data_IF_744088237966
#
_entry.id   IF_744088237966
#
_cell.length_a   1.000
_cell.length_b   1.000
_cell.length_c   1.000
_cell.angle_alpha   90.00
_cell.angle_beta   90.00
_cell.angle_gamma   90.00
#
_symmetry.space_group_name_H-M   'P 1'
#
loop_
_entity.id
_entity.type
_entity.pdbx_description
1 polymer ?
#
# COMPACT_ATOMS: atom_id res chain seq x y z
N UNK A 1 -15.54 0.19 0.85
CA UNK A 1 -15.65 -0.24 1.51
C UNK A 1 -14.36 -0.38 2.81
N UNK A 2 -14.68 -0.02 4.15
CA UNK A 2 -13.44 0.42 4.76
C UNK A 2 -12.96 -0.47 5.18
N UNK A 3 -11.60 -0.86 5.39
CA UNK A 3 -11.36 -1.87 6.11
C UNK A 3 -10.93 -1.79 8.01
N UNK A 4 -11.62 -2.75 8.60
CA UNK A 4 -11.52 -2.38 9.63
C UNK A 4 -10.42 -2.63 10.38
N UNK A 5 -9.34 -1.73 11.48
CA UNK A 5 -8.17 -2.36 11.81
C UNK A 5 -8.25 -3.16 13.09
N UNK A 6 -7.51 -4.39 13.21
CA UNK A 6 -7.85 -4.97 14.60
C UNK A 6 -7.06 -4.82 16.00
N UNK A 7 -7.91 -4.58 17.14
CA UNK A 7 -6.87 -3.64 18.36
C UNK A 7 -6.08 -4.30 18.81
N UNK A 8 -4.90 -3.38 19.22
CA UNK A 8 -3.90 -4.20 20.55
C UNK A 8 -4.35 -4.50 21.79
N UNK A 9 -3.58 -5.51 22.26
CA UNK A 9 -4.11 -6.31 23.32
C UNK A 9 -3.05 -4.93 24.36
N UNK A 10 -3.99 -4.10 25.34
CA UNK A 10 -3.23 -3.89 26.49
C UNK A 10 -3.06 -4.95 27.37
N UNK A 11 -1.74 -4.83 28.12
CA UNK A 11 -1.39 -5.65 29.54
C UNK A 11 -1.37 -5.24 30.41
N UNK A 12 -2.33 -4.79 30.82
CA UNK A 12 -1.61 -4.28 32.37
C UNK A 12 -1.85 -5.06 33.74
N UNK A 13 -0.60 -5.01 34.21
CA UNK A 13 -0.62 -6.25 35.19
C UNK A 13 0.09 -4.91 36.79
N UNK A 14 -1.02 -4.49 37.31
CA UNK A 14 -0.25 -4.32 38.79
C UNK A 14 -0.58 -5.62 39.81
N UNK A 15 -0.30 -5.04 41.27
CA UNK A 15 -0.37 -6.14 41.89
C UNK A 15 0.86 -7.07 42.35
N UNK A 16 1.64 -7.30 43.18
CA UNK A 16 1.34 -7.02 44.72
C UNK A 16 2.17 -6.89 45.72
N UNK A 17 2.62 -6.26 46.45
CA UNK A 17 3.87 -6.11 47.61
C UNK A 17 3.86 -7.54 48.36
N UNK A 18 5.09 -8.14 48.50
CA UNK A 18 5.45 -8.64 49.13
C UNK A 18 6.55 -8.04 50.00
N UNK A 19 6.55 -7.99 50.94
CA UNK A 19 7.54 -7.91 52.29
C UNK A 19 7.78 -9.14 52.41
N UNK A 20 9.31 -9.04 51.70
CA UNK A 20 9.76 -10.34 52.76
C UNK A 20 10.78 -10.17 53.36
N UNK A 21 10.93 -10.58 54.27
CA UNK A 21 11.84 -10.51 55.65
C UNK A 21 13.27 -10.17 55.97
N UNK A 22 13.82 -9.67 56.47
CA UNK A 22 15.41 -9.32 57.40
C UNK A 22 16.10 -10.90 57.31
N UNK A 23 17.48 -11.42 56.98
CA UNK A 23 17.90 -11.70 57.70
C UNK A 23 19.68 -11.53 57.73
N UNK A 24 19.67 -9.96 58.52
CA UNK A 24 20.93 -9.97 58.53
C UNK A 24 21.42 -10.65 59.39
N UNK A 25 22.74 -11.09 59.21
CA UNK A 25 23.52 -11.99 60.42
C UNK A 25 25.12 -11.80 60.38
N UNK A 26 25.19 -10.53 61.10
CA UNK A 26 26.42 -10.03 61.57
C UNK A 26 27.05 -10.66 62.82
N UNK A 27 27.60 -11.59 62.97
CA UNK A 27 28.31 -12.45 63.93
C UNK A 27 29.27 -11.04 64.98
N UNK A 28 28.33 -10.54 66.63
CA UNK A 28 28.30 -9.44 67.33
C UNK A 28 29.23 -10.31 68.17
N UNK A 29 30.83 -10.13 67.75
CA UNK A 29 31.85 -11.15 69.24
C UNK A 29 32.18 -9.55 69.63
N UNK A 30 31.07 -9.83 70.94
CA UNK A 30 31.96 -9.41 72.07
C UNK A 30 30.97 -9.41 73.46
N UNK A 31 31.50 -10.99 73.80
CA UNK A 31 31.24 -11.68 75.51
C UNK A 31 32.73 -11.75 76.04
N UNK A 32 32.96 -11.20 77.03
CA UNK A 32 33.67 -11.30 78.02
C UNK A 32 33.75 -12.33 78.60
N UNK A 33 33.89 -13.24 79.06
CA UNK A 33 34.03 -14.09 79.90
C UNK A 33 35.17 -13.84 81.05
N UNK A 34 35.41 -13.99 82.15
CA UNK A 34 36.21 -13.92 82.66
C UNK A 34 36.26 -15.08 84.14
N UNK A 35 37.24 -15.96 84.07
CA UNK A 35 37.69 -16.68 85.44
C UNK A 35 36.74 -17.78 85.62
N UNK A 36 37.78 -19.19 85.37
CA UNK A 36 38.16 -20.06 86.67
C UNK A 36 39.19 -21.16 86.33
N UNK A 37 40.27 -21.29 87.20
CA UNK A 37 41.23 -21.72 86.81
C UNK A 37 40.76 -23.62 86.98
N UNK A 38 41.54 -24.26 85.82
CA UNK A 38 41.70 -25.56 86.19
C UNK A 38 42.76 -25.73 85.58
N UNK A 39 43.73 -25.80 86.16
CA UNK A 39 44.87 -26.85 86.43
C UNK A 39 45.35 -27.70 85.33
N UNK A 40 46.85 -27.80 84.75
CA UNK A 40 47.54 -28.98 84.42
C UNK A 40 47.02 -29.79 83.61
N UNK A 41 47.46 -29.93 81.97
CA UNK A 41 47.18 -30.17 80.87
C UNK A 41 48.80 -30.27 79.83
N UNK A 42 48.92 -31.57 79.84
CA UNK A 42 50.27 -31.61 79.00
C UNK A 42 50.73 -31.15 78.23
N UNK A 43 51.87 -30.16 77.58
CA UNK A 43 51.66 -29.70 76.87
C UNK A 43 52.69 -30.88 75.87
N UNK A 44 51.82 -31.79 75.09
CA UNK A 44 52.47 -32.52 74.58
C UNK A 44 52.56 -31.70 72.69
N UNK A 45 53.92 -31.36 72.85
CA UNK A 45 54.41 -31.34 71.17
C UNK A 45 53.60 -32.01 70.38
N UNK A 46 52.88 -31.49 69.25
CA UNK A 46 52.00 -31.78 68.50
C UNK A 46 53.08 -31.76 67.29
N UNK A 47 54.41 -32.08 66.90
CA UNK A 47 55.31 -31.62 65.60
C UNK A 47 54.51 -32.78 64.63
N UNK A 48 53.40 -31.82 64.22
CA UNK A 48 52.80 -32.06 62.66
C UNK A 48 51.12 -31.06 62.32
N UNK A 49 51.71 -30.48 61.71
CA UNK A 49 50.23 -30.41 60.97
C UNK A 49 50.26 -28.93 60.11
N UNK A 50 51.45 -28.72 59.87
CA UNK A 50 52.01 -26.67 59.57
C UNK A 50 51.42 -27.55 57.85
N UNK A 51 52.06 -28.50 57.33
CA UNK A 51 52.33 -28.77 56.21
C UNK A 51 50.71 -28.79 55.08
N UNK A 52 50.05 -29.29 55.72
CA UNK A 52 48.48 -29.36 55.47
C UNK A 52 47.25 -28.60 55.22
N UNK A 53 48.09 -27.74 56.38
CA UNK A 53 47.33 -26.23 56.70
C UNK A 53 47.62 -25.33 55.57
N UNK A 54 49.09 -25.25 55.31
CA UNK A 54 49.57 -24.71 53.93
C UNK A 54 49.24 -25.02 52.76
N UNK A 55 49.29 -26.55 52.55
CA UNK A 55 48.80 -26.58 51.39
C UNK A 55 47.05 -26.72 51.24
N UNK A 56 46.35 -26.67 52.29
CA UNK A 56 44.75 -25.93 52.35
C UNK A 56 44.84 -24.16 51.45
N UNK A 57 45.85 -23.73 52.01
CA UNK A 57 45.76 -22.45 52.05
C UNK A 57 46.18 -22.01 50.56
N UNK A 58 47.24 -23.07 50.14
CA UNK A 58 47.38 -22.85 48.57
C UNK A 58 46.35 -23.17 47.32
N UNK A 59 46.05 -24.24 47.92
CA UNK A 59 44.74 -25.08 46.93
C UNK A 59 43.14 -23.85 47.16
N UNK A 60 43.33 -22.93 48.60
CA UNK A 60 42.19 -22.13 48.26
C UNK A 60 42.41 -20.78 47.50
N UNK A 61 43.55 -20.40 47.44
CA UNK A 61 43.94 -19.61 46.88
C UNK A 61 44.36 -19.54 45.23
N UNK A 62 44.57 -20.74 44.78
CA UNK A 62 44.62 -21.28 43.54
C UNK A 62 43.41 -21.35 42.84
N UNK A 63 42.15 -21.77 43.79
CA UNK A 63 40.39 -21.72 43.69
C UNK A 63 40.35 -20.37 43.39
N UNK A 64 40.66 -19.64 44.10
CA UNK A 64 40.05 -18.01 44.20
C UNK A 64 40.90 -17.40 42.94
N UNK A 65 41.94 -17.73 42.27
CA UNK A 65 42.80 -17.12 41.77
C UNK A 65 42.63 -17.42 40.40
N UNK A 66 41.59 -18.94 40.17
CA UNK A 66 41.45 -19.27 38.96
C UNK A 66 39.40 -18.74 38.84
N UNK A 67 38.87 -18.97 39.92
CA UNK A 67 37.33 -18.15 39.72
C UNK A 67 37.53 -16.78 39.35
N UNK A 68 38.81 -15.73 39.82
CA UNK A 68 38.71 -14.61 40.22
C UNK A 68 39.05 -14.51 38.17
N UNK A 69 40.21 -14.90 37.46
CA UNK A 69 40.18 -15.35 36.02
C UNK A 69 39.05 -15.56 35.38
N UNK A 70 38.06 -16.44 35.84
CA UNK A 70 37.12 -16.98 35.23
C UNK A 70 36.06 -15.80 35.05
N UNK A 71 35.98 -15.11 36.23
CA UNK A 71 35.01 -13.75 36.67
C UNK A 71 35.25 -12.62 35.78
N UNK A 72 36.45 -12.24 35.47
CA UNK A 72 37.19 -11.51 34.56
C UNK A 72 37.23 -11.81 32.84
N UNK A 73 37.56 -12.90 32.69
CA UNK A 73 37.01 -13.75 31.08
C UNK A 73 35.62 -12.99 31.05
N UNK A 74 34.45 -13.93 32.06
CA UNK A 74 32.74 -13.62 32.01
C UNK A 74 32.57 -12.21 31.32
N UNK A 75 33.57 -10.95 32.61
CA UNK A 75 32.77 -9.95 32.82
C UNK A 75 33.37 -9.39 31.17
N UNK A 76 34.63 -9.69 31.03
CA UNK A 76 34.80 -8.90 29.21
C UNK A 76 34.07 -10.17 27.80
N UNK A 77 33.69 -10.66 28.12
CA UNK A 77 32.30 -11.23 26.91
C UNK A 77 31.44 -10.58 27.14
N UNK A 78 30.94 -10.21 28.58
CA UNK A 78 29.42 -9.65 28.71
C UNK A 78 29.73 -8.09 28.18
N UNK A 79 31.15 -7.46 28.77
CA UNK A 79 31.42 -6.16 28.13
C UNK A 79 31.33 -5.97 26.20
N UNK A 80 32.29 -7.04 25.56
CA UNK A 80 32.13 -7.18 24.16
C UNK A 80 30.98 -7.43 23.62
N UNK A 81 29.72 -8.42 24.13
CA UNK A 81 28.48 -8.17 23.86
C UNK A 81 27.77 -7.38 23.97
N UNK A 82 27.79 -6.38 24.96
CA UNK A 82 26.66 -5.22 25.13
C UNK A 82 27.30 -3.95 24.00
N UNK A 83 28.58 -4.15 23.42
CA UNK A 83 29.40 -2.91 22.60
C UNK A 83 28.38 -3.65 21.52
N UNK A 84 28.89 -4.91 20.95
CA UNK A 84 27.92 -5.61 19.77
C UNK A 84 26.87 -5.12 19.70
N UNK A 85 25.70 -5.32 20.82
CA UNK A 85 24.64 -5.06 20.75
C UNK A 85 24.25 -3.09 20.61
N UNK A 86 25.52 -2.24 21.05
CA UNK A 86 25.12 -1.26 20.70
C UNK A 86 25.59 -0.99 19.35
N UNK A 87 26.21 -1.25 18.82
CA UNK A 87 26.56 -1.17 17.33
C UNK A 87 25.41 -1.52 16.19
N UNK A 88 25.22 -2.51 16.49
CA UNK A 88 23.93 -3.00 15.87
C UNK A 88 22.45 -2.24 16.07
N UNK A 89 22.45 -1.55 17.35
CA UNK A 89 20.80 -0.65 17.52
C UNK A 89 21.60 0.27 16.90
N UNK A 90 22.83 1.42 16.91
CA UNK A 90 23.31 2.11 16.29
C UNK A 90 22.85 1.64 14.43
N UNK A 91 22.76 0.86 13.77
CA UNK A 91 22.90 0.17 12.65
C UNK A 91 21.31 -0.21 12.18
N UNK A 92 20.43 -0.10 13.22
CA UNK A 92 19.16 -0.40 13.35
C UNK A 92 18.54 1.08 13.09
N UNK A 93 19.04 1.97 13.64
CA UNK A 93 18.67 2.98 13.71
C UNK A 93 18.85 4.13 12.24
N UNK A 94 19.72 3.42 11.80
CA UNK A 94 20.16 4.13 10.66
C UNK A 94 19.38 3.81 9.29
N UNK A 95 19.29 2.43 9.44
CA UNK A 95 18.37 1.48 8.91
C UNK A 95 16.84 2.19 8.49
N UNK A 96 16.20 2.28 9.58
CA UNK A 96 14.88 2.85 10.37
C UNK A 96 15.14 4.29 9.60
N UNK A 97 15.51 4.98 10.10
CA UNK A 97 15.63 6.45 9.21
C UNK A 97 15.94 6.29 7.72
N UNK A 98 16.73 5.84 7.10
CA UNK A 98 16.80 5.42 5.98
C UNK A 98 15.43 5.28 4.76
N UNK A 99 14.70 3.89 5.80
CA UNK A 99 13.33 3.50 5.40
C UNK A 99 12.46 4.41 5.32
N UNK A 100 12.47 5.24 6.32
CA UNK A 100 11.83 6.25 6.46
C UNK A 100 11.36 7.68 5.71
N UNK A 101 12.95 8.09 5.42
CA UNK A 101 12.50 8.92 4.01
C UNK A 101 12.48 8.03 2.85
N UNK A 102 12.83 6.91 2.82
CA UNK A 102 12.25 5.91 0.90
C UNK A 102 10.41 6.47 1.63
N UNK A 103 10.30 5.93 2.49
CA UNK A 103 8.40 5.73 2.28
C UNK A 103 7.96 6.92 2.15
N UNK A 104 8.14 8.06 3.07
CA UNK A 104 7.88 9.51 2.55
C UNK A 104 7.89 10.27 0.88
N UNK A 105 9.32 9.51 0.50
CA UNK A 105 9.01 9.66 -0.76
C UNK A 105 7.96 9.04 -1.48
N UNK A 106 7.41 7.71 -1.24
CA UNK A 106 7.40 7.11 -2.02
C UNK A 106 5.72 7.38 -2.17
N UNK A 107 5.19 8.05 -0.58
CA UNK A 107 3.82 8.76 -0.13
C UNK A 107 3.19 9.30 -1.42
N UNK A 108 4.75 10.46 -1.28
CA UNK A 108 4.32 11.77 -1.91
C UNK A 108 4.70 11.40 -3.64
N UNK A 109 4.85 10.28 -4.15
CA UNK A 109 4.97 9.89 -5.73
C UNK A 109 3.59 9.77 -6.14
N UNK A 110 3.35 8.51 -4.67
CA UNK A 110 1.56 7.58 -4.86
C UNK A 110 0.66 9.46 -5.04
N UNK A 111 0.34 10.16 -4.20
CA UNK A 111 0.49 11.32 -4.46
C UNK A 111 0.11 11.74 -5.69
N UNK A 112 1.20 12.22 -6.25
CA UNK A 112 1.75 13.14 -7.61
C UNK A 112 0.76 12.16 -8.63
N UNK A 113 0.74 11.16 -8.57
CA UNK A 113 0.46 9.94 -9.47
C UNK A 113 -1.47 9.72 -9.39
N UNK A 114 -1.67 9.91 -8.35
CA UNK A 114 -3.51 9.75 -8.20
C UNK A 114 -3.56 11.12 -8.94
N UNK A 115 -3.14 11.88 -8.12
CA UNK A 115 -3.62 13.58 -8.99
C UNK A 115 -3.46 13.55 -10.27
N UNK A 116 -2.07 13.22 -11.19
CA UNK A 116 -2.02 13.44 -12.69
C UNK A 116 -3.43 12.40 -13.07
N UNK A 117 -3.36 11.68 -12.67
CA UNK A 117 -4.55 10.17 -12.71
C UNK A 117 -6.07 10.97 -12.90
N UNK A 118 -6.59 11.60 -11.77
CA UNK A 118 -7.22 12.75 -11.91
C UNK A 118 -7.97 13.31 -12.94
N UNK A 119 -6.43 14.24 -13.11
CA UNK A 119 -6.73 15.37 -14.09
C UNK A 119 -7.02 15.38 -14.95
N UNK A 120 -5.88 13.41 -15.94
CA UNK A 120 -5.97 12.96 -17.09
C UNK A 120 -7.41 12.38 -17.07
N UNK A 121 -8.13 11.87 -16.50
CA UNK A 121 -9.39 11.29 -16.31
C UNK A 121 -10.40 12.45 -16.70
N UNK A 122 -10.23 13.58 -15.98
CA UNK A 122 -11.22 15.05 -16.25
C UNK A 122 -10.87 15.13 -17.52
N UNK A 123 -9.50 15.52 -18.15
CA UNK A 123 -9.47 15.32 -19.40
C UNK A 123 -10.14 14.58 -20.48
N UNK A 124 -9.79 13.27 -20.27
CA UNK A 124 -10.21 12.42 -21.39
C UNK A 124 -11.97 12.61 -20.84
N UNK A 125 -12.63 12.91 -19.98
CA UNK A 125 -14.49 13.10 -20.56
C UNK A 125 -14.78 14.28 -20.90
N UNK A 126 -14.06 15.61 -20.88
CA UNK A 126 -14.04 16.35 -21.67
C UNK A 126 -13.63 16.12 -22.94
N UNK A 127 -13.00 15.29 -23.19
CA UNK A 127 -12.33 15.17 -25.06
C UNK A 127 -13.80 14.35 -25.54
N UNK A 128 -14.18 13.59 -24.82
CA UNK A 128 -15.04 12.19 -25.10
C UNK A 128 -16.36 13.33 -25.24
N UNK A 129 -16.91 14.15 -24.11
CA UNK A 129 -17.68 15.05 -24.28
C UNK A 129 -18.06 16.40 -25.75
N UNK A 130 -16.72 16.62 -26.02
CA UNK A 130 -16.23 17.13 -27.21
C UNK A 130 -16.32 16.68 -28.69
N UNK A 131 -15.91 15.37 -28.56
CA UNK A 131 -15.95 14.03 -29.48
C UNK A 131 -17.93 14.28 -30.06
N UNK A 132 -18.05 14.01 -28.47
CA UNK A 132 -19.44 13.44 -28.84
C UNK A 132 -20.88 14.59 -29.76
N UNK A 133 -20.20 15.98 -29.13
CA UNK A 133 -20.46 16.96 -29.47
C UNK A 133 -20.53 17.22 -31.01
N UNK A 134 -18.99 17.15 -31.43
CA UNK A 134 -18.68 17.18 -33.19
C UNK A 134 -19.28 15.95 -33.68
N UNK A 135 -19.31 15.01 -33.36
CA UNK A 135 -20.38 14.03 -34.12
C UNK A 135 -21.86 13.89 -34.24
N UNK A 136 -22.61 14.35 -33.22
CA UNK A 136 -23.93 15.27 -33.29
C UNK A 136 -24.18 16.17 -34.58
N UNK A 137 -22.84 17.37 -34.07
CA UNK A 137 -22.94 18.63 -35.39
C UNK A 137 -22.35 18.05 -36.90
N UNK A 138 -22.08 16.88 -37.16
CA UNK A 138 -21.64 16.64 -38.29
C UNK A 138 -23.09 15.76 -38.81
N UNK A 139 -23.55 14.56 -38.05
CA UNK A 139 -24.86 14.10 -38.45
C UNK A 139 -26.05 14.61 -38.37
N UNK A 140 -26.12 16.20 -37.95
CA UNK A 140 -26.85 17.39 -37.42
C UNK A 140 -27.84 17.66 -38.68
N UNK A 141 -27.45 17.54 -39.58
CA UNK A 141 -28.55 17.38 -41.35
C UNK A 141 -28.61 16.19 -41.99
N UNK A 142 -28.30 15.15 -41.31
CA UNK A 142 -28.59 13.83 -41.92
C UNK A 142 -29.60 13.76 -41.83
N UNK A 143 -30.68 12.74 -42.70
CA UNK A 143 -31.64 11.87 -42.63
C UNK A 143 -31.24 9.94 -42.86
N UNK A 144 -31.09 9.25 -42.07
CA UNK A 144 -31.46 7.72 -42.90
C UNK A 144 -32.83 7.62 -43.25
N UNK A 145 -32.56 7.00 -44.47
CA UNK A 145 -33.95 6.09 -45.26
C UNK A 145 -33.48 4.85 -44.71
N UNK A 146 -34.14 4.00 -44.09
CA UNK A 146 -34.50 2.98 -43.86
C UNK A 146 -35.64 1.98 -44.64
N UNK A 147 -35.42 0.38 -44.75
CA UNK A 147 -36.34 -0.34 -45.51
C UNK A 147 -36.37 -0.06 -46.93
N UNK A 148 -35.03 0.50 -47.73
CA UNK A 148 -35.22 1.02 -49.29
C UNK A 148 -34.58 -0.19 -49.80
N UNK A 149 -35.53 -1.19 -50.79
CA UNK A 149 -34.03 -2.58 -51.41
C UNK A 149 -33.41 -2.04 -52.28
N UNK A 150 -32.13 -2.77 -51.87
CA UNK A 150 -31.01 -2.58 -52.88
C UNK A 150 -31.42 -2.44 -54.70
N UNK A 151 -31.55 -1.87 -55.17
CA UNK A 151 -31.69 -2.17 -56.62
C UNK A 151 -29.87 -2.79 -57.88
N UNK A 152 -30.16 -3.68 -58.46
CA UNK A 152 -28.53 -3.99 -59.21
C UNK A 152 -28.70 -2.73 -60.49
N UNK A 153 -27.02 -2.65 -59.63
CA UNK A 153 -26.68 -1.67 -60.54
C UNK A 153 -27.09 0.27 -59.92
N UNK A 154 -27.27 -0.11 -59.12
CA UNK A 154 -27.76 1.29 -58.16
C UNK A 154 -26.58 2.34 -58.38
N UNK A 155 -26.59 3.35 -58.90
CA UNK A 155 -25.96 4.55 -58.45
C UNK A 155 -26.10 6.06 -58.24
N UNK A 156 -25.06 6.66 -57.84
CA UNK A 156 -25.17 7.86 -57.23
C UNK A 156 -26.49 8.89 -57.35
N UNK A 157 -26.84 9.10 -58.59
CA UNK A 157 -27.95 9.86 -59.36
C UNK A 157 -29.69 8.99 -58.78
N UNK A 158 -29.35 7.69 -59.10
CA UNK A 158 -30.46 7.03 -58.73
C UNK A 158 -30.74 6.90 -56.85
N UNK A 159 -30.24 7.04 -56.67
CA UNK A 159 -30.14 7.17 -54.50
C UNK A 159 -30.52 8.91 -55.03
N UNK A 160 -30.59 9.40 -55.31
CA UNK A 160 -30.73 11.30 -55.16
C UNK A 160 -32.65 10.97 -55.65
N UNK A 161 -32.34 10.29 -56.90
CA UNK A 161 -34.20 10.26 -57.40
C UNK A 161 -34.59 9.50 -56.80
N UNK A 162 -34.33 8.92 -55.75
CA UNK A 162 -35.56 8.17 -54.44
C UNK A 162 -35.54 9.18 -53.59
N UNK A 163 -34.55 9.95 -53.13
CA UNK A 163 -34.28 10.77 -51.88
C UNK A 163 -35.86 11.82 -52.16
N UNK A 164 -35.47 12.22 -53.51
CA UNK A 164 -36.51 13.20 -53.76
C UNK A 164 -38.00 12.74 -54.03
N UNK A 165 -37.42 11.66 -54.26
CA UNK A 165 -39.56 11.32 -54.74
C UNK A 165 -39.98 10.39 -53.01
N UNK A 166 -38.98 10.20 -52.39
CA UNK A 166 -39.64 9.67 -51.19
C UNK A 166 -39.92 11.49 -50.10
N UNK A 167 -39.08 12.40 -50.76
CA UNK A 167 -39.51 13.71 -49.70
C UNK A 167 -40.76 14.36 -50.44
N UNK A 168 -40.85 14.27 -51.62
CA UNK A 168 -42.51 14.57 -52.20
C UNK A 168 -43.19 13.76 -51.54
N UNK A 169 -43.16 12.44 -51.65
CA UNK A 169 -44.58 11.92 -50.72
C UNK A 169 -44.43 12.29 -49.52
N UNK A 170 -43.72 12.77 -48.71
CA UNK A 170 -44.00 12.86 -47.58
C UNK A 170 -44.23 14.63 -47.61
N UNK A 171 -44.54 15.07 -48.62
CA UNK A 171 -45.12 17.13 -48.94
C UNK A 171 -44.05 18.00 -48.53
N UNK A 172 -42.85 17.49 -48.35
CA UNK A 172 -41.27 18.47 -48.49
C UNK A 172 -40.17 18.21 -49.71
N UNK A 173 -40.71 18.72 -51.04
CA UNK A 173 -40.03 18.59 -51.97
C UNK A 173 -38.63 19.21 -51.76
N UNK A 174 -37.75 18.53 -52.22
CA UNK A 174 -36.43 18.83 -52.05
C UNK A 174 -35.72 19.07 -53.58
N UNK A 175 -34.46 19.93 -53.61
CA UNK A 175 -33.49 19.99 -55.13
C UNK A 175 -32.55 19.37 -54.71
N UNK A 176 -31.52 18.93 -55.74
CA UNK A 176 -30.54 18.62 -55.67
C UNK A 176 -29.40 19.27 -55.02
N UNK A 177 -29.51 20.60 -55.36
CA UNK A 177 -29.09 21.40 -54.65
C UNK A 177 -29.08 21.24 -53.20
N UNK A 178 -29.71 20.91 -52.59
CA UNK A 178 -30.40 20.80 -51.35
C UNK A 178 -29.79 19.67 -50.57
N UNK A 179 -28.74 18.74 -51.29
CA UNK A 179 -28.30 17.66 -50.83
C UNK A 179 -26.92 17.71 -51.42
N UNK A 180 -26.21 17.39 -49.95
CA UNK A 180 -24.64 17.73 -49.71
C UNK A 180 -23.76 16.12 -50.68
N UNK A 181 -24.34 15.09 -49.76
CA UNK A 181 -24.02 14.01 -49.81
C UNK A 181 -24.94 12.75 -49.99
N UNK A 182 -25.21 11.31 -50.86
CA UNK A 182 -26.11 10.38 -49.95
C UNK A 182 -25.38 9.30 -50.70
N UNK A 183 -25.04 7.88 -49.84
CA UNK A 183 -24.94 7.10 -49.85
C UNK A 183 -25.10 6.15 -48.68
N UNK A 184 -25.06 4.29 -49.10
CA UNK A 184 -25.61 3.48 -48.54
C UNK A 184 -24.26 3.37 -47.17
N UNK A 185 -24.76 3.08 -46.17
CA UNK A 185 -23.76 2.68 -45.12
C UNK A 185 -23.66 1.22 -45.19
N UNK A 186 -22.88 0.60 -44.52
CA UNK A 186 -22.38 -0.57 -44.86
C UNK A 186 -23.01 -1.79 -43.31
N UNK A 187 -24.45 -2.40 -43.90
CA UNK A 187 -25.13 -3.23 -42.84
C UNK A 187 -24.83 -4.40 -42.54
N UNK A 188 -25.12 -5.19 -41.96
CA UNK A 188 -25.44 -6.79 -42.30
C UNK A 188 -26.25 -7.40 -42.75
N UNK A 189 -27.31 -6.73 -43.46
CA UNK A 189 -28.53 -7.08 -44.20
C UNK A 189 -28.02 -6.24 -45.62
N UNK A 190 -27.37 -7.51 -46.42
CA UNK A 190 -27.15 -6.75 -47.73
C UNK A 190 -28.26 -6.49 -48.58
N UNK A 191 -29.34 -6.92 -48.31
CA UNK A 191 -30.45 -6.95 -49.22
C UNK A 191 -31.32 -5.28 -48.83
N UNK A 192 -31.31 -4.58 -47.01
CA UNK A 192 -31.89 -3.58 -47.02
C UNK A 192 -30.72 -2.65 -46.67
N UNK A 193 -30.07 -2.51 -47.08
CA UNK A 193 -28.72 -1.14 -46.31
C UNK A 193 -29.79 0.14 -46.37
N UNK A 194 -29.48 0.73 -45.36
CA UNK A 194 -29.95 2.08 -44.83
C UNK A 194 -29.08 2.90 -45.52
N UNK A 195 -30.08 4.20 -46.77
CA UNK A 195 -29.10 5.18 -47.25
C UNK A 195 -29.57 6.64 -46.37
N UNK A 196 -28.26 7.09 -46.26
CA UNK A 196 -27.54 8.76 -45.77
C UNK A 196 -28.11 9.43 -46.48
N UNK A 197 -28.89 10.27 -46.41
CA UNK A 197 -28.53 11.49 -47.54
C UNK A 197 -28.42 13.14 -45.84
N UNK A 198 -27.35 13.38 -46.56
CA UNK A 198 -26.61 14.46 -45.79
C UNK A 198 -27.57 15.53 -46.69
N UNK A 199 -28.02 16.48 -45.92
CA UNK A 199 -28.87 17.92 -46.54
C UNK A 199 -27.67 18.59 -46.02
N UNK A 200 -27.70 19.79 -47.11
CA UNK A 200 -26.97 21.40 -46.38
C UNK A 200 -27.79 22.07 -45.66
N UNK A 201 -28.98 22.04 -44.84
CA UNK A 201 -29.24 22.80 -44.01
C UNK A 201 -30.25 21.74 -43.19
N UNK A 202 -29.77 21.83 -41.56
CA UNK A 202 -30.95 21.33 -40.81
C UNK A 202 -31.78 21.48 -40.12
N UNK A 203 -32.24 22.88 -40.98
CA UNK A 203 -33.49 23.02 -41.28
C UNK A 203 -34.44 22.67 -42.14
N UNK A 204 -33.77 21.99 -42.71
CA UNK A 204 -34.85 21.12 -44.28
C UNK A 204 -34.99 19.72 -43.60
N UNK A 205 -34.06 19.15 -42.49
CA UNK A 205 -34.21 18.68 -42.53
C UNK A 205 -35.52 17.77 -41.42
N UNK A 206 -35.73 19.19 -40.20
CA UNK A 206 -36.42 18.83 -39.38
C UNK A 206 -37.85 19.30 -39.63
N UNK A 207 -38.29 19.92 -41.14
CA UNK A 207 -39.40 20.55 -41.92
C UNK A 207 -39.77 18.72 -42.54
N UNK A 208 -38.05 17.87 -42.77
CA UNK A 208 -39.17 16.94 -42.85
C UNK A 208 -39.47 15.84 -41.87
N UNK A 209 -38.98 15.66 -41.11
CA UNK A 209 -38.93 14.74 -39.90
C UNK A 209 -40.26 15.63 -39.38
N UNK A 210 -40.76 16.36 -39.56
CA UNK A 210 -42.02 17.21 -38.86
C UNK A 210 -43.16 16.84 -39.81
N UNK A 211 -43.00 16.55 -40.75
CA UNK A 211 -43.96 16.01 -41.71
C UNK A 211 -44.25 14.57 -41.64
N UNK A 212 -43.17 13.48 -41.63
CA UNK A 212 -43.12 12.22 -40.81
C UNK A 212 -43.83 12.05 -39.77
N UNK A 213 -43.25 12.73 -38.76
CA UNK A 213 -43.79 12.64 -37.65
C UNK A 213 -44.85 12.96 -36.71
N UNK A 214 -45.95 11.45 -36.93
CA UNK A 214 -47.54 11.58 -36.45
C UNK A 214 -47.58 12.02 -34.94
#
# INVERSE_FOLDING_TARGET
MPMKRTPTKKNSSKCSSGTMQHSESAPNIAAKCELSAIENINQRKRKRGEDELQSFRNEFMEMFSSWKREQEVNYTNILSAIEEIKVQNSEIHKSIAFMSEKYDVLVEKIRTLENEKNSNHQQIAILESKMETLERSIRSANIELCNIPKLPNENHEKLLSIAQETARVVGVPIDKSNIRNIYRINSKNENNKPIIVELSSALLKEKILKAVKI
#
